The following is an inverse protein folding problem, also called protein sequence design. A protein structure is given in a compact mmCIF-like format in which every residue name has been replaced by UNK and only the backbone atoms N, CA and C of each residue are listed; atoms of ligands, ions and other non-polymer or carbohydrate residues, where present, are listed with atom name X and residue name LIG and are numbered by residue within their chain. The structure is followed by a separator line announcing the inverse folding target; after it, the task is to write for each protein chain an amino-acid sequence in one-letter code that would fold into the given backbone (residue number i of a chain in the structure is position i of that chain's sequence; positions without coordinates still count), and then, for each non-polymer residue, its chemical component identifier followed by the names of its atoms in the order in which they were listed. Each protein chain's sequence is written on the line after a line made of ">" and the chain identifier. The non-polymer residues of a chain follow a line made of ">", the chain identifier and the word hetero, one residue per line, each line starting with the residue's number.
data_IF_623639291380
#
_entry.id   IF_623639291380
#
_cell.length_a   1.000
_cell.length_b   1.000
_cell.length_c   1.000
_cell.angle_alpha   90.00
_cell.angle_beta   90.00
_cell.angle_gamma   90.00
#
_symmetry.space_group_name_H-M   'P 1'
#
loop_
_entity.id
_entity.type
_entity.pdbx_description
1 polymer ?
#
# COMPACT_ATOMS: atom_id res chain seq x y z
N UNK A 1 -1.20 0.25 -6.76
CA UNK A 1 -2.66 0.90 -7.52
C UNK A 1 -2.10 2.78 -7.97
N UNK A 2 -2.46 2.89 -9.04
CA UNK A 2 -1.93 4.22 -9.40
C UNK A 2 -2.50 5.83 -8.87
N UNK A 3 -1.62 6.51 -8.43
CA UNK A 3 -2.54 7.78 -7.50
C UNK A 3 -1.89 8.70 -8.27
N UNK A 4 -2.41 10.20 -8.21
CA UNK A 4 -2.27 11.29 -9.36
C UNK A 4 -2.66 12.38 -8.21
N UNK A 5 -1.97 13.26 -8.04
CA UNK A 5 -2.04 14.58 -7.59
C UNK A 5 -2.04 15.74 -8.15
N UNK A 6 -1.72 15.54 -9.30
CA UNK A 6 -2.26 16.48 -10.85
C UNK A 6 -2.33 15.93 -12.13
N UNK A 7 -3.13 16.73 -13.11
CA UNK A 7 -4.11 15.89 -13.78
C UNK A 7 -3.27 14.73 -14.87
N UNK A 8 -1.90 15.09 -15.01
CA UNK A 8 -0.99 14.94 -16.36
C UNK A 8 -0.09 13.64 -15.50
N UNK A 9 0.59 14.02 -14.24
CA UNK A 9 1.78 13.02 -13.71
C UNK A 9 0.92 11.80 -12.58
N UNK A 10 0.93 10.80 -13.04
CA UNK A 10 0.82 9.33 -12.54
C UNK A 10 1.86 8.78 -11.65
N UNK A 11 1.76 8.18 -10.20
CA UNK A 11 2.46 8.27 -9.54
C UNK A 11 2.07 7.16 -8.70
N UNK A 12 3.22 6.04 -8.58
CA UNK A 12 2.72 4.85 -7.75
C UNK A 12 3.18 4.78 -6.28
N UNK A 13 2.66 4.01 -5.40
CA UNK A 13 3.68 3.99 -3.91
C UNK A 13 4.23 2.89 -4.19
N UNK A 14 5.78 3.11 -3.98
CA UNK A 14 6.66 1.63 -4.34
C UNK A 14 6.57 1.62 -2.84
N UNK A 15 6.73 0.42 -2.22
CA UNK A 15 7.50 0.03 -0.62
C UNK A 15 8.64 -1.04 -0.97
N UNK A 16 9.41 -0.64 -0.73
CA UNK A 16 11.23 -0.74 -0.48
C UNK A 16 11.73 -1.74 0.53
N UNK A 17 11.74 -2.87 0.80
CA UNK A 17 12.16 -3.65 2.25
C UNK A 17 13.62 -3.23 2.74
N UNK A 18 13.53 -2.44 4.03
CA UNK A 18 15.03 -2.04 4.81
C UNK A 18 15.40 -3.02 5.39
N UNK A 19 16.63 -3.90 5.55
CA UNK A 19 16.92 -4.66 6.13
C UNK A 19 16.57 -6.04 5.86
N UNK A 20 16.85 -7.20 6.64
CA UNK A 20 16.29 -8.62 6.79
C UNK A 20 14.74 -8.61 6.97
N UNK A 21 13.95 -9.42 5.45
CA UNK A 21 12.24 -9.59 5.61
C UNK A 21 12.36 -11.35 5.12
N UNK A 22 11.63 -11.09 5.07
CA UNK A 22 10.94 -12.84 4.79
C UNK A 22 11.10 -13.12 3.35
N UNK A 23 11.76 -14.13 3.12
CA UNK A 23 12.15 -14.64 1.79
C UNK A 23 10.85 -14.60 0.45
N UNK A 24 9.90 -14.96 1.44
CA UNK A 24 8.63 -16.01 0.87
C UNK A 24 7.24 -14.57 0.89
N UNK A 25 6.53 -15.31 0.44
CA UNK A 25 5.30 -13.89 0.65
C UNK A 25 4.23 -14.66 1.46
N UNK A 26 4.33 -15.92 2.41
CA UNK A 26 4.05 -16.80 3.10
C UNK A 26 3.62 -15.64 4.17
N UNK A 27 2.09 -15.72 4.53
CA UNK A 27 1.76 -14.90 6.07
C UNK A 27 2.32 -15.55 7.82
N UNK A 28 2.36 -16.89 7.30
CA UNK A 28 3.18 -17.23 8.31
C UNK A 28 4.67 -16.97 8.23
N UNK A 29 5.76 -16.67 7.72
CA UNK A 29 7.10 -16.64 7.41
C UNK A 29 6.63 -14.92 7.90
N UNK A 30 5.98 -14.37 7.54
CA UNK A 30 5.61 -12.97 7.81
C UNK A 30 5.81 -12.31 9.13
N UNK A 31 4.53 -13.22 9.68
CA UNK A 31 4.25 -13.49 11.21
C UNK A 31 5.36 -13.96 11.86
N UNK A 32 5.80 -14.63 11.37
CA UNK A 32 7.32 -14.80 12.67
C UNK A 32 7.87 -14.08 12.47
N UNK A 33 8.03 -13.08 11.41
CA UNK A 33 9.54 -12.36 11.14
C UNK A 33 8.82 -11.09 11.92
N UNK A 34 7.90 -10.55 11.98
CA UNK A 34 7.31 -9.06 12.94
C UNK A 34 7.48 -9.37 14.34
N UNK A 35 7.36 -11.06 14.71
CA UNK A 35 7.30 -11.64 16.09
C UNK A 35 8.76 -11.17 16.31
N UNK A 36 9.56 -11.28 16.10
CA UNK A 36 11.26 -11.61 16.13
C UNK A 36 11.71 -10.09 15.85
N UNK A 37 10.90 -8.96 15.06
CA UNK A 37 11.70 -7.79 15.05
C UNK A 37 10.69 -6.93 14.11
N UNK A 38 10.48 -5.61 13.90
CA UNK A 38 9.63 -4.83 13.29
C UNK A 38 10.26 -4.84 11.82
N UNK A 39 9.56 -5.17 11.11
CA UNK A 39 9.67 -4.88 9.51
C UNK A 39 9.81 -3.18 8.86
N UNK A 40 11.01 -3.02 8.64
CA UNK A 40 10.38 -1.47 8.20
C UNK A 40 10.81 -1.66 6.05
N UNK A 41 9.75 -0.84 6.03
CA UNK A 41 9.95 0.34 4.46
C UNK A 41 10.09 1.45 4.19
N UNK A 42 10.58 1.53 3.00
CA UNK A 42 10.98 3.08 3.11
C UNK A 42 9.99 3.37 1.76
N UNK A 43 8.99 3.94 1.49
CA UNK A 43 8.16 4.63 0.54
C UNK A 43 9.01 5.00 -0.54
N UNK A 44 8.67 4.99 -1.55
CA UNK A 44 8.62 5.94 -2.79
C UNK A 44 7.07 6.49 -3.87
N UNK A 45 7.19 7.70 -4.24
CA UNK A 45 6.38 7.68 -4.92
C UNK A 45 7.34 7.61 -6.65
N UNK A 46 6.99 6.43 -7.65
CA UNK A 46 7.36 6.45 -9.00
C UNK A 46 6.87 6.71 -9.63
N UNK A 47 7.06 7.05 -11.06
CA UNK A 47 6.70 7.33 -12.38
C UNK A 47 6.96 6.36 -13.31
N UNK A 48 6.29 6.77 -14.75
CA UNK A 48 7.00 5.67 -16.03
C UNK A 48 8.38 6.97 -16.30
N UNK A 49 8.59 7.84 -16.45
CA UNK A 49 9.00 8.59 -16.93
C UNK A 49 10.39 9.03 -15.82
N UNK A 50 10.27 9.27 -14.90
CA UNK A 50 10.53 10.00 -13.85
C UNK A 50 11.50 8.83 -12.98
N UNK A 51 12.87 9.42 -12.31
CA UNK A 51 13.24 8.91 -11.01
C UNK A 51 12.56 8.59 -9.98
N UNK A 52 12.67 7.89 -8.77
CA UNK A 52 11.90 7.43 -8.17
C UNK A 52 12.12 8.83 -6.67
N UNK A 53 10.96 9.38 -6.35
CA UNK A 53 11.39 10.40 -5.33
C UNK A 53 10.55 9.94 -3.69
N UNK A 54 11.69 10.22 -2.80
CA UNK A 54 10.92 9.46 -1.53
C UNK A 54 10.04 10.11 -0.92
N UNK A 55 9.39 8.91 -0.49
CA UNK A 55 7.57 9.25 0.42
C UNK A 55 7.48 9.53 1.77
N UNK A 56 8.39 8.09 2.30
CA UNK A 56 8.59 8.36 3.50
C UNK A 56 8.72 6.81 4.25
N UNK A 57 8.01 6.71 5.47
CA UNK A 57 8.76 5.26 5.71
C UNK A 57 7.29 4.48 6.61
N UNK A 58 7.49 2.99 6.75
CA UNK A 58 6.02 2.23 7.41
C UNK A 58 6.70 1.42 7.83
N UNK A 59 6.65 1.40 9.36
CA UNK A 59 6.86 0.00 10.09
C UNK A 59 5.90 -0.70 10.60
N UNK A 60 5.77 -2.13 10.40
CA UNK A 60 5.39 -3.28 10.46
C UNK A 60 5.39 -3.54 12.44
N UNK A 61 4.91 -3.42 12.83
CA UNK A 61 5.23 -3.41 14.54
C UNK A 61 4.46 -4.55 15.45
N UNK A 62 3.70 -5.01 14.82
CA UNK A 62 2.75 -5.96 15.32
C UNK A 62 2.17 -6.80 14.20
N UNK A 63 1.36 -7.62 14.86
CA UNK A 63 0.73 -8.77 14.57
C UNK A 63 -1.20 -8.79 15.38
N UNK A 64 -1.83 -8.74 14.79
CA UNK A 64 -2.99 -8.50 14.97
C UNK A 64 -3.94 -9.54 14.54
N UNK A 65 -4.69 -10.75 15.38
CA UNK A 65 -5.06 -11.75 14.88
C UNK A 65 -6.87 -11.28 15.36
N UNK A 66 -7.30 -10.80 14.40
CA UNK A 66 -8.84 -10.35 14.57
C UNK A 66 -9.32 -11.40 13.81
N UNK A 67 -10.77 -11.87 14.35
CA UNK A 67 -11.90 -12.71 13.43
C UNK A 67 -12.30 -11.90 12.10
N UNK A 68 -12.70 -12.56 11.43
CA UNK A 68 -13.30 -12.00 9.87
C UNK A 68 -14.36 -11.01 9.86
N UNK A 69 -15.07 -10.64 10.78
CA UNK A 69 -16.10 -9.75 11.12
C UNK A 69 -15.32 -8.70 11.49
N UNK A 70 -14.17 -8.61 12.05
CA UNK A 70 -13.81 -6.96 12.95
C UNK A 70 -12.72 -6.79 11.91
N UNK A 71 -11.92 -7.44 10.67
CA UNK A 71 -10.89 -7.23 10.20
C UNK A 71 -11.27 -6.15 9.23
N UNK A 72 -9.98 -5.35 8.99
CA UNK A 72 -10.47 -3.75 8.42
C UNK A 72 -10.64 -4.05 7.04
N UNK A 73 -11.53 -3.06 6.69
CA UNK A 73 -12.25 -3.16 5.21
C UNK A 73 -11.28 -2.22 4.26
N UNK A 74 -10.55 -2.24 3.61
CA UNK A 74 -9.77 -1.75 2.61
C UNK A 74 -10.46 -1.50 1.27
N UNK A 75 -11.49 0.00 1.85
CA UNK A 75 -12.43 0.62 0.25
C UNK A 75 -11.41 1.90 -0.38
N UNK A 76 -10.53 2.12 -1.27
CA UNK A 76 -9.57 2.64 -2.04
C UNK A 76 -10.45 3.72 -2.06
N UNK A 77 -11.97 3.84 -2.75
CA UNK A 77 -12.69 4.60 -3.04
C UNK A 77 -13.34 5.51 -1.92
N UNK A 78 -13.95 4.98 -0.64
CA UNK A 78 -14.28 5.61 0.30
C UNK A 78 -13.34 6.46 1.22
N UNK A 79 -12.34 5.67 1.37
CA UNK A 79 -11.66 6.21 2.11
C UNK A 79 -9.73 6.80 1.95
N UNK A 80 -10.43 7.82 0.24
CA UNK A 80 -9.52 8.44 -0.53
C UNK A 80 -9.45 10.06 0.30
N UNK A 81 -8.12 10.00 0.27
CA UNK A 81 -7.74 11.67 0.92
C UNK A 81 -8.07 12.32 -0.50
N UNK A 82 -8.29 13.69 0.32
CA UNK A 82 -8.54 14.99 -0.94
C UNK A 82 -7.40 14.97 -0.79
N UNK A 83 -7.87 15.27 -2.81
CA UNK A 83 -6.52 15.45 -3.68
C UNK A 83 -5.83 14.73 -4.28
N UNK A 84 -6.20 13.17 -3.57
CA UNK A 84 -5.54 11.88 -4.44
C UNK A 84 -6.76 11.38 -5.58
N UNK A 85 -6.52 11.36 -6.89
CA UNK A 85 -7.16 10.73 -7.30
C UNK A 85 -6.67 9.15 -8.28
N UNK A 86 -7.79 8.62 -8.09
CA UNK A 86 -7.50 7.14 -8.27
C UNK A 86 -7.29 6.89 -10.04
N UNK A 87 -6.29 6.16 -10.57
CA UNK A 87 -6.24 6.29 -12.13
C UNK A 87 -6.03 4.83 -12.41
N UNK A 88 -6.30 4.21 -14.01
CA UNK A 88 -7.51 5.19 -14.52
C UNK A 88 -8.56 5.00 -14.22
N UNK A 89 -9.34 6.28 -14.63
CA UNK A 89 -10.61 6.64 -13.78
C UNK A 89 -12.04 5.57 -14.47
N UNK A 90 -11.58 5.09 -15.34
CA UNK A 90 -12.94 3.93 -16.05
C UNK A 90 -12.57 2.76 -14.96
N UNK A 91 -11.41 1.93 -14.52
CA UNK A 91 -11.11 1.12 -13.78
C UNK A 91 -11.12 1.50 -12.25
N UNK A 92 -11.05 2.73 -11.85
CA UNK A 92 -11.77 3.46 -10.48
C UNK A 92 -13.25 3.20 -10.73
N UNK A 93 -13.96 3.45 -11.82
CA UNK A 93 -15.35 3.62 -11.44
C UNK A 93 -16.19 2.17 -11.15
N UNK A 94 -15.18 0.97 -12.11
CA UNK A 94 -15.65 -0.48 -11.80
C UNK A 94 -15.81 -1.11 -10.33
N UNK A 95 -14.46 -0.60 -9.44
CA UNK A 95 -14.00 -0.46 -8.28
C UNK A 95 -15.16 -0.09 -7.48
N UNK A 96 -15.72 1.24 -7.73
CA UNK A 96 -16.65 1.24 -6.74
C UNK A 96 -18.19 0.48 -6.80
N UNK A 97 -18.11 0.02 -7.63
CA UNK A 97 -19.18 -0.92 -7.66
C UNK A 97 -18.89 -2.32 -6.67
N UNK A 98 -17.57 -2.73 -6.55
CA UNK A 98 -17.26 -4.09 -6.12
C UNK A 98 -16.44 -4.02 -4.70
N UNK A 99 -16.28 -2.79 -3.95
CA UNK A 99 -16.00 -2.95 -2.83
C UNK A 99 -17.31 -1.92 -1.83
N UNK A 100 -18.50 -2.42 -2.25
CA UNK A 100 -19.47 -2.20 -1.94
C UNK A 100 -19.89 -3.96 -1.67
#
# INVERSE_FOLDING_TARGET
>A
MPYSSNRADTRWVLAVPVGTHPASTSLVELRDAITAAPLRFRLELVSVTDPPVPAGQVTLTQVQDLPDNEQPTFDPIRNRPPRLTLRPRWLAGVRIGAYR
#
